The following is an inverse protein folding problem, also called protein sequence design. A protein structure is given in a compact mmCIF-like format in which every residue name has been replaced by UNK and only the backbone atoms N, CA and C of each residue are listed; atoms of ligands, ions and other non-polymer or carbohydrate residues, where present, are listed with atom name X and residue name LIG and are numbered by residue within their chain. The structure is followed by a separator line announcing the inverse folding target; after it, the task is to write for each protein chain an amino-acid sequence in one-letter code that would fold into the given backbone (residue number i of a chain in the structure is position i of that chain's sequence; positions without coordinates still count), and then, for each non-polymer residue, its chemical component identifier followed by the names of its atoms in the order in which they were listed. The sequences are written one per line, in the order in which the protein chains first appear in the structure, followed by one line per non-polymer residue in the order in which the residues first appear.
data_IF_317611051065
#
_entry.id   IF_317611051065
#
_cell.length_a   1.000
_cell.length_b   1.000
_cell.length_c   1.000
_cell.angle_alpha   90.00
_cell.angle_beta   90.00
_cell.angle_gamma   90.00
#
_symmetry.space_group_name_H-M   'P 1'
#
loop_
_entity.id
_entity.type
_entity.pdbx_description
1 polymer ?
#
# COMPACT_ATOMS: atom_id res chain seq x y z
N UNK A 1 -25.06 -20.18 42.35
CA UNK A 1 -24.18 -19.43 41.94
C UNK A 1 -23.72 -20.17 40.39
N UNK A 2 -24.27 -19.29 39.32
CA UNK A 2 -23.73 -19.82 38.26
C UNK A 2 -22.39 -19.46 37.59
N UNK A 3 -21.50 -20.74 38.08
CA UNK A 3 -20.13 -20.37 37.36
C UNK A 3 -19.76 -19.50 36.04
N UNK A 4 -19.37 -18.47 35.94
CA UNK A 4 -19.33 -17.47 34.95
C UNK A 4 -18.10 -18.47 33.88
N UNK A 5 -18.70 -19.12 32.65
CA UNK A 5 -17.93 -19.67 31.99
C UNK A 5 -16.86 -18.53 30.96
N UNK A 6 -15.85 -18.69 31.37
CA UNK A 6 -14.45 -18.43 30.94
C UNK A 6 -14.05 -18.76 29.47
N UNK A 7 -14.29 -17.39 28.59
CA UNK A 7 -14.42 -17.95 26.96
C UNK A 7 -12.96 -17.31 26.99
N UNK A 8 -12.07 -16.90 27.45
CA UNK A 8 -10.59 -15.73 27.36
C UNK A 8 -9.54 -16.44 28.70
N UNK A 9 -8.77 -17.23 28.30
CA UNK A 9 -7.43 -17.10 29.30
C UNK A 9 -6.52 -16.24 29.00
N UNK A 10 -6.10 -15.46 30.07
CA UNK A 10 -4.52 -14.63 29.55
C UNK A 10 -4.12 -14.79 30.72
N UNK A 11 -2.58 -15.44 29.88
CA UNK A 11 -1.13 -16.02 30.69
C UNK A 11 -0.29 -14.41 30.44
N UNK A 12 -0.48 -13.60 31.66
CA UNK A 12 0.89 -12.84 31.45
C UNK A 12 2.39 -12.62 31.61
N UNK A 13 2.36 -14.09 32.24
CA UNK A 13 3.82 -14.26 32.34
C UNK A 13 4.45 -15.04 30.90
N UNK A 14 3.35 -15.69 30.19
CA UNK A 14 3.98 -15.86 29.18
C UNK A 14 3.92 -15.23 27.70
N UNK A 15 5.53 -14.76 27.86
CA UNK A 15 5.74 -14.06 26.45
C UNK A 15 6.02 -14.07 25.28
N UNK A 16 5.17 -14.03 23.99
CA UNK A 16 5.85 -14.15 22.85
C UNK A 16 6.03 -13.81 21.64
N UNK A 17 5.37 -12.80 20.85
CA UNK A 17 6.11 -11.87 20.18
C UNK A 17 5.66 -10.99 20.94
N UNK A 18 6.83 -9.88 20.23
CA UNK A 18 6.06 -8.20 20.90
C UNK A 18 5.12 -7.53 19.82
N UNK A 19 3.92 -6.75 20.31
CA UNK A 19 3.35 -6.11 19.28
C UNK A 19 4.04 -4.84 19.26
N UNK A 20 4.47 -4.29 17.62
CA UNK A 20 4.94 -2.60 18.00
C UNK A 20 3.89 -1.94 18.08
N UNK A 21 2.55 -2.48 17.74
CA UNK A 21 1.59 -1.08 17.71
C UNK A 21 0.44 -1.07 16.95
N UNK A 22 -0.91 -0.87 17.28
CA UNK A 22 -2.06 -0.57 16.19
C UNK A 22 -1.90 1.12 15.24
N UNK A 23 -2.88 0.95 14.40
CA UNK A 23 -2.84 2.34 13.53
C UNK A 23 -3.77 2.05 12.53
N UNK A 24 -4.19 3.21 11.34
CA UNK A 24 -4.86 3.27 10.56
C UNK A 24 -4.33 3.36 9.08
N UNK A 25 -5.34 3.81 8.40
CA UNK A 25 -4.80 4.14 6.88
C UNK A 25 -5.17 5.59 6.28
N UNK A 26 -4.15 6.23 5.87
CA UNK A 26 -4.49 7.52 5.67
C UNK A 26 -4.76 7.64 4.07
N UNK A 27 -6.20 8.31 3.78
CA UNK A 27 -6.45 8.19 2.46
C UNK A 27 -7.24 9.50 2.01
N UNK A 28 -7.43 9.52 0.60
CA UNK A 28 -7.67 10.81 0.44
C UNK A 28 -8.94 11.47 0.81
N UNK A 29 -9.85 10.58 0.82
CA UNK A 29 -11.58 10.68 1.01
C UNK A 29 -11.68 11.02 2.56
N UNK A 30 -10.89 9.99 3.76
CA UNK A 30 -10.52 10.75 5.12
C UNK A 30 -10.16 12.04 5.42
N UNK A 31 -9.22 12.48 4.76
CA UNK A 31 -8.63 13.86 4.77
C UNK A 31 -9.89 14.68 4.41
N UNK A 32 -10.27 14.87 3.11
CA UNK A 32 -11.37 15.51 2.37
C UNK A 32 -12.61 15.57 3.35
N UNK A 33 -12.70 14.61 4.31
CA UNK A 33 -14.08 14.79 5.42
C UNK A 33 -13.42 15.31 6.18
N UNK A 34 -12.06 15.24 6.92
CA UNK A 34 -12.17 15.59 7.98
C UNK A 34 -11.72 17.46 7.66
N UNK A 35 -11.99 17.95 6.12
CA UNK A 35 -11.90 19.20 5.73
C UNK A 35 -13.02 19.94 5.92
N UNK A 36 -13.56 19.26 5.53
CA UNK A 36 -15.58 20.04 6.19
C UNK A 36 -15.41 20.27 7.34
N UNK A 37 -15.02 19.52 8.83
CA UNK A 37 -15.42 20.46 9.66
C UNK A 37 -14.36 21.40 10.35
N UNK A 38 -15.08 22.37 11.17
CA UNK A 38 -14.41 23.39 12.08
C UNK A 38 -12.92 22.67 12.30
N UNK A 39 -11.89 23.75 12.58
CA UNK A 39 -10.47 23.55 12.59
C UNK A 39 -10.80 22.75 14.07
N UNK A 40 -10.86 23.22 14.89
CA UNK A 40 -11.18 23.14 16.22
C UNK A 40 -11.90 20.95 16.60
N UNK A 41 -12.90 21.08 15.94
CA UNK A 41 -13.19 19.43 15.46
C UNK A 41 -12.34 18.43 15.30
N UNK A 42 -11.92 19.48 13.60
CA UNK A 42 -10.53 18.44 13.27
C UNK A 42 -9.45 17.84 14.12
N UNK A 43 -9.01 19.05 15.02
CA UNK A 43 -7.65 18.83 15.96
C UNK A 43 -8.18 18.22 16.90
N UNK A 44 -9.74 17.86 17.19
CA UNK A 44 -10.41 16.88 18.37
C UNK A 44 -10.13 15.09 17.44
N UNK A 45 -10.85 15.05 16.57
CA UNK A 45 -10.36 14.51 15.39
C UNK A 45 -8.93 13.22 15.54
N UNK A 46 -7.95 14.59 15.38
CA UNK A 46 -6.33 14.20 15.39
C UNK A 46 -5.79 13.74 16.95
N UNK A 47 -6.21 14.27 17.50
CA UNK A 47 -5.94 14.34 18.86
C UNK A 47 -6.40 12.83 19.41
N UNK A 48 -7.78 12.62 19.50
CA UNK A 48 -8.06 11.17 19.26
C UNK A 48 -8.05 9.79 19.35
N UNK A 49 -7.39 9.91 18.02
CA UNK A 49 -6.09 8.79 17.27
C UNK A 49 -5.05 8.60 17.39
N UNK A 50 -4.27 10.17 17.33
CA UNK A 50 -2.94 10.02 17.11
C UNK A 50 -2.45 10.49 19.14
N UNK A 51 -2.70 11.09 19.87
CA UNK A 51 -2.54 11.66 20.95
C UNK A 51 -2.37 10.27 22.09
N UNK A 52 -1.54 10.27 23.52
CA UNK A 52 -1.36 9.54 24.07
C UNK A 52 -2.83 9.43 25.25
N UNK A 53 -3.73 10.43 24.88
CA UNK A 53 -4.54 10.65 25.90
C UNK A 53 -5.85 9.81 24.85
N UNK A 54 -5.50 9.41 23.58
CA UNK A 54 -6.48 8.89 22.20
C UNK A 54 -6.27 7.59 22.37
N UNK A 55 -6.45 7.37 21.02
CA UNK A 55 -5.98 5.61 20.86
C UNK A 55 -4.70 5.57 20.33
N UNK A 56 -3.74 6.87 20.45
CA UNK A 56 -2.49 7.02 20.25
C UNK A 56 -1.41 5.75 19.55
N UNK A 57 -2.42 6.19 18.17
CA UNK A 57 -1.82 4.39 16.88
C UNK A 57 -0.44 5.20 16.92
N UNK A 58 0.07 4.15 16.67
CA UNK A 58 1.68 4.09 16.36
C UNK A 58 1.65 3.42 15.42
N UNK A 59 1.24 3.05 14.23
CA UNK A 59 0.94 2.41 13.17
C UNK A 59 0.37 3.48 11.54
N UNK A 60 0.81 3.48 10.70
CA UNK A 60 -0.05 4.38 9.68
C UNK A 60 0.60 4.08 8.29
N UNK A 61 -0.72 3.70 7.64
CA UNK A 61 -0.12 3.22 6.29
C UNK A 61 -0.52 4.18 5.32
N UNK A 62 -0.16 4.68 4.15
CA UNK A 62 -0.14 5.46 2.76
C UNK A 62 -0.12 4.54 1.76
N UNK A 63 -1.65 5.10 0.83
CA UNK A 63 -1.24 4.80 -0.30
C UNK A 63 -0.07 5.25 -1.25
N UNK A 64 0.46 4.61 -2.30
CA UNK A 64 1.16 5.15 -3.46
C UNK A 64 0.04 5.01 -4.55
N UNK A 65 -0.11 6.47 -4.33
CA UNK A 65 -1.02 6.85 -5.75
C UNK A 65 -2.25 6.28 -5.59
N UNK A 66 -3.39 6.24 -6.66
CA UNK A 66 -4.88 6.37 -6.46
C UNK A 66 -5.02 4.77 -5.47
N UNK A 67 -5.93 5.29 -4.59
CA UNK A 67 -6.45 3.55 -4.23
C UNK A 67 -7.93 3.65 -4.18
N UNK A 68 -8.71 2.46 -3.47
CA UNK A 68 -10.24 2.51 -3.73
C UNK A 68 -10.71 3.46 -2.46
N UNK A 69 -9.80 4.76 -1.39
CA UNK A 69 -10.71 5.92 -1.05
C UNK A 69 -9.72 7.00 -1.73
N UNK A 70 -9.53 6.84 -2.90
CA UNK A 70 -8.71 8.15 -3.78
C UNK A 70 -9.89 8.64 -4.58
N UNK A 71 -10.21 10.14 -4.21
CA UNK A 71 -10.95 11.01 -5.05
C UNK A 71 -10.79 10.35 -6.46
N UNK A 72 -9.98 9.82 -7.14
CA UNK A 72 -10.15 9.61 -8.54
C UNK A 72 -8.81 8.54 -8.82
N UNK A 73 -8.77 8.14 -10.35
CA UNK A 73 -7.92 7.59 -10.45
C UNK A 73 -6.50 8.46 -10.98
N UNK A 74 -5.30 7.62 -10.26
CA UNK A 74 -4.34 8.72 -10.60
C UNK A 74 -2.86 7.92 -10.50
N UNK A 75 -1.64 8.36 -11.10
CA UNK A 75 -0.09 7.50 -10.63
C UNK A 75 0.36 9.19 -10.43
N UNK A 76 1.90 8.45 -10.17
CA UNK A 76 2.89 9.95 -10.20
C UNK A 76 3.43 10.07 -11.58
N UNK A 77 2.87 9.12 -12.36
CA UNK A 77 3.32 9.10 -14.11
C UNK A 77 2.65 8.48 -15.13
N UNK A 78 1.82 9.22 -15.25
CA UNK A 78 0.89 8.68 -16.36
C UNK A 78 1.15 8.98 -17.95
N UNK A 79 2.52 9.28 -18.20
CA UNK A 79 3.00 9.46 -19.20
C UNK A 79 3.42 8.29 -19.73
N UNK A 80 2.97 7.85 -20.60
CA UNK A 80 3.41 6.72 -21.34
C UNK A 80 4.90 6.27 -21.89
N UNK A 81 5.68 5.31 -21.68
CA UNK A 81 6.65 5.02 -22.05
C UNK A 81 8.10 5.61 -21.45
N UNK A 82 7.83 6.59 -20.34
CA UNK A 82 8.55 7.53 -19.45
C UNK A 82 9.17 6.10 -18.49
N UNK A 83 10.46 5.25 -19.58
CA UNK A 83 11.05 4.42 -18.43
C UNK A 83 11.87 5.19 -17.64
N UNK A 84 12.26 6.06 -17.34
CA UNK A 84 13.35 6.87 -16.36
C UNK A 84 12.86 8.30 -15.58
N UNK A 85 11.38 7.74 -15.26
CA UNK A 85 10.11 8.44 -14.68
C UNK A 85 10.62 10.45 -14.36
N UNK A 86 10.75 10.73 -15.89
CA UNK A 86 11.23 11.90 -15.44
C UNK A 86 10.15 12.87 -15.59
N UNK A 87 9.04 12.51 -15.84
CA UNK A 87 7.48 13.07 -15.07
C UNK A 87 6.72 12.32 -14.04
N UNK A 88 7.60 12.17 -13.06
CA UNK A 88 7.47 11.75 -12.14
C UNK A 88 7.12 12.91 -10.74
N UNK A 89 5.83 12.46 -10.73
CA UNK A 89 5.07 13.97 -9.15
C UNK A 89 4.13 13.69 -8.28
N UNK A 90 4.23 14.06 -7.33
CA UNK A 90 3.51 13.82 -6.16
C UNK A 90 2.75 15.08 -5.78
N UNK A 91 2.47 16.13 -6.63
CA UNK A 91 2.03 17.15 -6.07
C UNK A 91 0.46 17.16 -5.96
N UNK A 92 0.06 16.26 -6.01
CA UNK A 92 -1.96 16.01 -5.50
C UNK A 92 -1.57 15.14 -4.43
N UNK A 93 -0.57 14.45 -3.78
CA UNK A 93 -0.61 14.46 -2.55
C UNK A 93 0.09 15.70 -1.80
N UNK A 94 1.19 16.43 -1.96
CA UNK A 94 1.24 17.47 -1.12
C UNK A 94 -0.03 18.44 -0.84
N UNK A 95 -1.23 18.25 -1.39
CA UNK A 95 -2.76 18.73 -1.12
C UNK A 95 -3.58 18.01 -0.22
N UNK A 96 -3.57 16.75 -0.13
CA UNK A 96 -4.04 15.83 0.44
C UNK A 96 -3.43 15.22 1.61
N UNK A 97 -2.30 14.18 0.74
CA UNK A 97 -1.76 13.19 1.97
C UNK A 97 -1.02 13.41 2.63
N UNK A 98 0.05 14.39 2.16
CA UNK A 98 0.97 14.84 3.13
C UNK A 98 0.76 15.80 4.11
N UNK A 99 -0.25 16.59 3.76
CA UNK A 99 -0.96 17.64 4.81
C UNK A 99 -1.44 16.69 5.95
N UNK A 100 -2.31 15.44 5.86
CA UNK A 100 -2.79 14.57 6.61
C UNK A 100 -1.87 13.92 7.88
N UNK A 101 -1.01 13.23 6.97
CA UNK A 101 -0.07 12.84 7.58
C UNK A 101 0.77 13.62 8.55
N UNK A 102 1.04 14.47 8.17
CA UNK A 102 1.88 15.66 9.17
C UNK A 102 1.08 16.09 10.03
N UNK A 103 -0.07 16.02 9.95
CA UNK A 103 -1.00 16.46 11.05
C UNK A 103 -0.78 15.24 12.17
N UNK A 104 -0.63 14.06 11.65
CA UNK A 104 -0.82 12.71 12.91
C UNK A 104 0.97 13.04 13.51
N UNK A 105 1.44 12.95 12.57
CA UNK A 105 3.15 13.42 12.88
C UNK A 105 3.55 14.36 14.17
N UNK A 106 2.94 15.51 14.11
CA UNK A 106 2.84 16.88 15.04
C UNK A 106 2.09 16.16 16.18
N UNK A 107 1.33 15.29 16.39
CA UNK A 107 1.16 14.77 17.80
C UNK A 107 1.57 13.31 18.55
N UNK A 108 2.34 12.46 16.87
CA UNK A 108 2.71 11.43 17.20
C UNK A 108 4.28 11.55 16.40
N UNK A 109 5.53 12.04 16.97
CA UNK A 109 6.52 12.06 16.34
C UNK A 109 7.17 10.82 15.90
N UNK A 110 6.73 10.07 16.37
CA UNK A 110 7.05 8.36 16.43
C UNK A 110 6.44 7.37 15.96
N UNK A 111 5.74 8.16 14.88
CA UNK A 111 4.53 7.06 13.79
C UNK A 111 5.43 6.42 13.19
N UNK A 112 5.02 5.36 13.18
CA UNK A 112 5.96 4.74 11.90
C UNK A 112 4.93 4.18 10.64
N UNK A 113 5.92 4.69 9.48
CA UNK A 113 5.07 4.62 8.32
C UNK A 113 5.50 3.91 7.38
N UNK A 114 4.13 2.91 6.51
CA UNK A 114 4.52 1.68 5.93
C UNK A 114 3.39 2.55 4.84
N UNK A 115 3.89 2.15 3.38
CA UNK A 115 3.13 2.09 2.03
C UNK A 115 2.78 1.00 1.11
N UNK A 116 1.87 1.29 0.60
CA UNK A 116 2.01 0.03 -0.45
C UNK A 116 1.11 0.93 -1.68
N UNK A 117 0.89 0.42 -3.01
CA UNK A 117 0.59 0.77 -4.56
C UNK A 117 -1.29 0.03 -4.04
N UNK A 118 -1.96 0.30 -4.51
CA UNK A 118 -3.08 -0.89 -5.37
C UNK A 118 -2.91 -0.99 -7.08
N UNK A 119 -2.21 -0.36 -7.00
CA UNK A 119 -2.08 -0.25 -8.84
C UNK A 119 -0.81 0.64 -9.15
N UNK A 120 0.26 -0.50 -10.41
CA UNK A 120 1.44 0.80 -10.82
C UNK A 120 0.50 1.57 -11.97
N UNK A 121 1.30 2.84 -12.32
CA UNK A 121 0.40 3.16 -13.59
C UNK A 121 -0.25 2.70 -14.51
N UNK A 122 -1.02 3.04 -15.07
CA UNK A 122 -1.79 2.59 -16.07
C UNK A 122 -1.03 1.97 -17.16
N UNK A 123 -0.24 2.73 -18.07
CA UNK A 123 0.75 2.37 -18.90
C UNK A 123 1.59 0.99 -18.88
N UNK A 124 1.78 0.52 -17.65
CA UNK A 124 2.50 -0.52 -17.58
C UNK A 124 1.67 -1.82 -16.89
N UNK A 125 0.56 -1.69 -17.37
CA UNK A 125 0.06 -2.84 -16.79
C UNK A 125 -0.34 -3.58 -18.44
N UNK A 126 -0.93 -4.59 -18.27
CA UNK A 126 -1.31 -5.66 -19.41
C UNK A 126 -2.23 -5.15 -19.98
N UNK A 127 -3.15 -4.83 -19.29
CA UNK A 127 -4.85 -4.08 -19.98
C UNK A 127 -4.62 -2.39 -19.73
N UNK A 128 -3.63 -1.87 -19.53
CA UNK A 128 -3.48 -0.15 -19.64
C UNK A 128 -4.61 -0.16 -18.98
N UNK A 129 -4.68 -0.50 -17.55
CA UNK A 129 -6.43 0.34 -17.26
C UNK A 129 -5.55 0.08 -15.36
N UNK A 130 -6.03 0.97 -14.53
CA UNK A 130 -6.01 1.17 -13.08
C UNK A 130 -6.55 -0.01 -12.06
N UNK A 131 -7.81 -0.45 -13.29
CA UNK A 131 -8.37 -1.41 -12.46
C UNK A 131 -8.08 -3.05 -13.14
N UNK A 132 -8.82 -4.40 -12.58
CA UNK A 132 -8.05 -5.35 -13.30
C UNK A 132 -9.38 -5.76 -14.00
N UNK A 133 -10.60 -5.38 -13.01
CA UNK A 133 -11.68 -5.96 -13.51
C UNK A 133 -12.85 -4.20 -14.33
N UNK A 134 -13.57 -4.85 -14.92
CA UNK A 134 -14.75 -3.81 -15.01
C UNK A 134 -16.00 -3.96 -14.32
N UNK A 135 -16.26 -2.43 -13.86
CA UNK A 135 -17.47 -2.58 -13.17
C UNK A 135 -18.56 -2.60 -14.25
N UNK A 136 -19.57 -3.64 -13.91
CA UNK A 136 -20.50 -4.03 -14.49
C UNK A 136 -21.56 -2.24 -13.99
N UNK A 137 -22.27 -2.15 -15.03
CA UNK A 137 -23.53 -0.98 -14.89
C UNK A 137 -24.45 -1.55 -13.79
N UNK A 138 -24.50 -2.98 -13.54
CA UNK A 138 -25.72 -3.72 -12.93
C UNK A 138 -25.36 -3.96 -11.30
N UNK A 139 -24.40 -3.89 -10.39
CA UNK A 139 -24.25 -4.43 -9.02
C UNK A 139 -23.01 -3.38 -8.55
N UNK A 140 -22.66 -2.64 -8.39
CA UNK A 140 -21.69 -1.45 -7.88
C UNK A 140 -22.10 -0.48 -7.45
N UNK A 141 -21.79 0.20 -6.57
CA UNK A 141 -22.04 1.44 -5.79
C UNK A 141 -20.94 2.25 -6.11
N UNK A 142 -19.97 1.62 -6.84
CA UNK A 142 -18.53 2.08 -7.17
C UNK A 142 -18.73 3.02 -8.66
N UNK A 143 -20.05 2.69 -9.24
CA UNK A 143 -19.99 3.73 -10.56
C UNK A 143 -19.34 2.70 -11.78
N UNK A 144 -19.33 3.01 -12.99
CA UNK A 144 -18.51 2.60 -14.25
C UNK A 144 -17.17 2.94 -14.38
N UNK A 145 -15.97 2.09 -14.16
CA UNK A 145 -14.87 2.26 -14.23
C UNK A 145 -13.95 2.73 -14.95
N UNK A 146 -15.06 2.03 -17.03
CA UNK A 146 -14.44 2.62 -18.03
C UNK A 146 -13.66 1.49 -18.71
N UNK A 147 -13.40 0.57 -17.60
CA UNK A 147 -12.62 -0.60 -18.06
C UNK A 147 -13.59 -1.53 -19.45
N UNK A 148 -13.63 -2.17 -20.30
CA UNK A 148 -13.73 -2.95 -21.42
C UNK A 148 -14.13 -4.26 -20.89
N UNK A 149 -14.94 -4.90 -20.53
CA UNK A 149 -14.60 -7.08 -20.30
C UNK A 149 -13.56 -7.36 -20.95
N UNK A 150 -13.56 -6.97 -22.23
CA UNK A 150 -12.78 -7.92 -22.69
C UNK A 150 -11.17 -7.75 -22.57
N UNK A 151 -11.01 -6.72 -21.68
CA UNK A 151 -9.44 -6.37 -21.07
C UNK A 151 -9.50 -6.58 -19.58
N UNK A 152 -10.29 -7.30 -18.97
CA UNK A 152 -10.44 -7.75 -17.88
C UNK A 152 -9.03 -8.91 -17.84
N UNK A 153 -8.26 -8.99 -16.67
CA UNK A 153 -7.53 -9.87 -15.86
C UNK A 153 -7.57 -10.00 -14.81
N UNK A 154 -7.86 -11.82 -14.93
CA UNK A 154 -8.29 -12.20 -13.74
C UNK A 154 -7.96 -13.21 -13.62
N UNK A 155 -7.51 -14.24 -12.50
CA UNK A 155 -7.43 -15.30 -12.39
C UNK A 155 -5.96 -15.27 -12.03
N UNK A 156 -5.35 -16.57 -11.60
CA UNK A 156 -3.93 -16.35 -11.21
C UNK A 156 -2.64 -16.34 -12.38
N UNK A 157 -2.88 -14.53 -12.75
CA UNK A 157 -2.26 -14.00 -13.40
C UNK A 157 -1.57 -12.63 -12.80
N UNK A 158 -0.02 -12.43 -13.69
CA UNK A 158 0.72 -10.69 -13.33
C UNK A 158 -0.21 -9.69 -14.28
N UNK A 159 -0.78 -9.24 -13.47
CA UNK A 159 -1.41 -7.70 -14.67
C UNK A 159 -0.30 -6.45 -14.27
N UNK A 160 1.05 -6.75 -14.13
CA UNK A 160 1.96 -5.74 -15.36
C UNK A 160 2.73 -6.67 -16.02
N UNK A 161 3.20 -5.92 -16.89
CA UNK A 161 4.03 -5.84 -17.72
C UNK A 161 5.46 -6.65 -17.78
N UNK A 162 6.11 -7.43 -17.99
CA UNK A 162 7.11 -8.02 -17.27
C UNK A 162 8.40 -7.96 -17.91
N UNK A 163 8.18 -7.51 -18.95
CA UNK A 163 9.59 -6.94 -19.69
C UNK A 163 10.20 -6.06 -18.81
N UNK A 164 12.10 -5.94 -19.15
CA UNK A 164 13.23 -5.35 -18.28
C UNK A 164 12.61 -3.69 -17.93
N UNK A 165 12.29 -3.25 -18.67
CA UNK A 165 12.35 -1.63 -19.29
C UNK A 165 11.33 -1.19 -17.99
N UNK A 166 10.09 -1.92 -17.91
CA UNK A 166 8.91 -1.33 -17.30
C UNK A 166 9.30 -1.72 -15.58
N UNK A 167 10.04 -3.50 -15.62
CA UNK A 167 10.33 -3.64 -14.21
C UNK A 167 11.17 -2.21 -13.95
N UNK A 168 12.70 -1.84 -14.73
CA UNK A 168 13.18 -1.11 -14.17
C UNK A 168 12.72 0.30 -13.50
N UNK A 169 11.47 0.58 -14.52
CA UNK A 169 10.70 1.78 -14.33
C UNK A 169 10.16 1.91 -13.18
N UNK A 170 9.46 0.85 -12.65
CA UNK A 170 8.31 0.58 -11.71
C UNK A 170 9.23 0.82 -10.60
N UNK A 171 10.60 0.03 -10.40
CA UNK A 171 11.36 0.43 -9.37
C UNK A 171 12.15 1.39 -8.69
N UNK A 172 11.98 2.32 -10.20
CA UNK A 172 12.63 3.86 -10.10
C UNK A 172 11.36 4.79 -9.28
N UNK A 173 9.85 4.08 -9.90
CA UNK A 173 9.16 4.87 -9.28
C UNK A 173 9.14 4.99 -7.91
N UNK A 174 8.88 3.41 -7.19
CA UNK A 174 9.58 3.26 -5.75
C UNK A 174 10.39 4.23 -5.13
N UNK A 175 11.92 4.15 -5.46
CA UNK A 175 12.83 5.21 -5.39
C UNK A 175 12.08 6.41 -5.37
N UNK A 176 11.63 6.99 -6.63
CA UNK A 176 11.31 8.28 -6.38
C UNK A 176 10.26 8.72 -5.01
N UNK A 177 8.94 8.01 -4.87
CA UNK A 177 8.25 8.13 -3.98
C UNK A 177 8.89 7.82 -2.33
N UNK A 178 9.95 7.27 -2.57
CA UNK A 178 10.18 6.89 -0.66
C UNK A 178 10.94 8.27 -0.68
N UNK A 179 11.98 8.49 -1.67
CA UNK A 179 12.52 10.14 -1.42
C UNK A 179 12.01 11.25 -1.70
N UNK A 180 10.63 11.17 -2.34
CA UNK A 180 9.93 12.71 -2.37
C UNK A 180 9.12 12.82 -0.59
N UNK A 181 8.52 11.45 -0.26
CA UNK A 181 7.84 11.57 1.03
C UNK A 181 8.88 12.11 1.61
N UNK A 182 10.18 11.58 1.84
CA UNK A 182 11.10 12.04 2.87
C UNK A 182 11.57 13.44 2.47
N UNK A 183 11.75 14.00 1.34
CA UNK A 183 11.82 15.45 1.63
C UNK A 183 10.89 16.08 1.80
N UNK A 184 9.48 15.80 2.12
CA UNK A 184 7.98 16.50 2.71
C UNK A 184 8.54 15.95 4.08
N UNK A 185 9.42 15.49 4.63
CA UNK A 185 9.66 15.27 5.99
C UNK A 185 9.04 14.31 6.91
N UNK A 186 8.67 13.27 6.01
CA UNK A 186 7.85 11.53 5.76
C UNK A 186 8.66 10.58 5.99
N UNK A 187 9.08 9.70 6.81
CA UNK A 187 9.54 8.35 6.59
C UNK A 187 9.10 7.40 6.40
N UNK A 188 8.93 6.61 5.14
CA UNK A 188 8.56 5.95 4.86
C UNK A 188 9.42 4.38 5.62
N UNK A 189 9.10 4.09 6.47
CA UNK A 189 10.17 3.08 6.93
C UNK A 189 9.64 1.54 6.26
N UNK A 190 8.42 1.03 5.56
CA UNK A 190 8.13 -0.20 4.82
C UNK A 190 7.68 0.01 3.78
N UNK A 191 7.98 -0.43 2.66
CA UNK A 191 6.95 -0.81 1.63
C UNK A 191 6.38 -1.94 1.07
N UNK A 192 5.21 -2.07 0.79
CA UNK A 192 4.64 -3.47 0.60
C UNK A 192 4.20 -3.19 -1.08
N UNK A 193 5.14 -4.28 -2.11
CA UNK A 193 4.96 -3.59 -3.19
C UNK A 193 3.49 -3.52 -3.86
N UNK A 194 2.57 -4.22 -3.54
CA UNK A 194 1.17 -4.51 -3.87
C UNK A 194 0.12 -4.47 -2.76
N UNK A 195 -0.95 -3.66 -2.91
CA UNK A 195 -1.98 -4.23 -2.11
C UNK A 195 -2.80 -5.50 -2.92
N UNK A 196 -3.46 -6.40 -1.98
CA UNK A 196 -4.37 -7.50 -2.58
C UNK A 196 -3.51 -7.96 -3.52
N UNK A 197 -2.52 -8.88 -3.23
CA UNK A 197 -1.75 -9.31 -4.73
C UNK A 197 -3.02 -10.36 -5.23
N UNK A 198 -3.37 -10.74 -4.65
CA UNK A 198 -4.38 -12.19 -5.45
C UNK A 198 -5.82 -11.39 -5.81
N UNK A 199 -5.83 -10.19 -5.81
CA UNK A 199 -7.41 -10.10 -5.99
C UNK A 199 -7.77 -8.50 -6.88
N UNK A 200 -8.47 -9.47 -7.96
CA UNK A 200 -8.30 -8.02 -9.16
C UNK A 200 -9.98 -7.37 -9.12
N UNK A 201 -10.05 -7.10 -8.16
CA UNK A 201 -11.89 -6.16 -8.03
C UNK A 201 -11.94 -4.77 -9.43
N UNK A 202 -12.42 -4.20 -8.99
CA UNK A 202 -13.35 -3.39 -10.34
C UNK A 202 -13.07 -1.87 -9.69
N UNK A 203 -11.84 -1.50 -8.49
CA UNK A 203 -10.83 -0.41 -8.48
C UNK A 203 -9.46 -0.81 -8.57
N UNK A 204 -8.58 0.22 -8.35
CA UNK A 204 -7.47 0.32 -8.68
C UNK A 204 -6.74 -1.17 -8.09
N UNK A 205 -6.00 -2.25 -8.77
CA UNK A 205 -5.34 -3.28 -8.29
C UNK A 205 -4.87 -3.61 -9.68
N UNK A 206 -4.11 -4.70 -9.21
CA UNK A 206 -2.44 -5.39 -9.75
C UNK A 206 -2.49 -6.84 -9.18
N UNK A 207 -2.84 -7.79 -10.17
CA UNK A 207 -2.18 -9.32 -9.76
C UNK A 207 -0.78 -9.47 -9.70
N UNK A 208 -0.13 -10.32 -8.69
CA UNK A 208 0.95 -10.60 -9.48
C UNK A 208 0.95 -12.12 -8.95
N UNK A 209 1.74 -12.96 -9.87
CA UNK A 209 2.10 -14.17 -9.49
C UNK A 209 3.29 -14.16 -8.31
N UNK A 210 3.70 -15.42 -7.39
CA UNK A 210 4.77 -15.04 -6.48
C UNK A 210 5.96 -14.88 -7.30
N UNK A 211 6.12 -15.77 -8.04
CA UNK A 211 7.57 -16.20 -8.89
C UNK A 211 8.00 -14.32 -9.64
N UNK A 212 6.75 -13.74 -10.35
CA UNK A 212 6.89 -12.78 -11.16
C UNK A 212 7.45 -11.59 -9.92
N UNK A 213 6.29 -11.66 -8.69
CA UNK A 213 6.39 -10.72 -7.69
C UNK A 213 7.92 -10.73 -7.10
N UNK A 214 8.72 -11.97 -6.85
CA UNK A 214 10.23 -11.79 -6.81
C UNK A 214 10.70 -11.19 -7.56
N UNK A 215 10.65 -11.70 -9.20
CA UNK A 215 11.39 -11.17 -10.14
C UNK A 215 11.13 -9.57 -9.66
N UNK A 216 10.62 -8.73 -9.79
CA UNK A 216 10.20 -7.39 -9.49
C UNK A 216 11.05 -7.22 -8.36
N UNK A 217 10.96 -7.76 -7.01
CA UNK A 217 11.77 -7.64 -5.48
C UNK A 217 13.17 -7.62 -5.73
N UNK A 218 13.45 -9.05 -6.05
CA UNK A 218 15.10 -9.74 -6.00
C UNK A 218 15.62 -8.89 -7.11
N UNK A 219 15.45 -8.41 -8.07
CA UNK A 219 16.36 -8.03 -9.49
C UNK A 219 15.95 -6.86 -9.56
N UNK A 220 14.88 -6.00 -8.91
CA UNK A 220 15.01 -4.60 -9.63
C UNK A 220 14.49 -3.61 -8.42
N UNK A 221 13.52 -3.55 -7.59
CA UNK A 221 13.53 -2.97 -6.38
C UNK A 221 14.17 -2.92 -5.25
N UNK A 222 14.90 -4.02 -5.30
CA UNK A 222 15.81 -4.17 -3.85
C UNK A 222 17.18 -3.34 -4.21
N UNK A 223 17.92 -4.02 -5.81
CA UNK A 223 18.68 -3.25 -5.96
C UNK A 223 18.84 -1.88 -6.45
N UNK A 224 17.05 -1.36 -7.02
CA UNK A 224 17.03 -0.05 -6.96
C UNK A 224 17.47 1.04 -5.31
N UNK A 225 16.69 0.29 -4.53
CA UNK A 225 17.10 0.71 -3.11
C UNK A 225 18.28 0.71 -2.71
N UNK A 226 19.27 -0.34 -3.04
CA UNK A 226 20.64 -0.06 -2.62
C UNK A 226 21.08 1.01 -3.06
N UNK A 227 21.37 1.01 -4.66
CA UNK A 227 21.72 2.14 -5.59
C UNK A 227 21.60 3.28 -5.20
N UNK A 228 20.31 3.91 -4.59
CA UNK A 228 19.90 5.20 -4.26
C UNK A 228 19.78 5.22 -2.55
N UNK A 229 20.82 4.32 -1.74
CA UNK A 229 20.85 4.01 -0.23
C UNK A 229 19.90 4.52 -0.01
N UNK A 230 18.63 4.11 0.03
CA UNK A 230 17.19 3.81 0.50
C UNK A 230 17.16 2.35 1.81
N UNK A 231 17.01 3.07 3.03
CA UNK A 231 16.61 2.00 3.71
C UNK A 231 15.56 2.00 4.11
N UNK A 232 14.12 2.05 3.60
CA UNK A 232 13.23 1.35 3.76
C UNK A 232 12.91 -0.08 3.26
N UNK A 233 12.39 -0.91 4.10
CA UNK A 233 12.33 -2.00 4.31
C UNK A 233 11.17 -2.55 3.18
N UNK A 234 11.84 -3.92 2.55
CA UNK A 234 10.40 -3.97 1.66
C UNK A 234 9.64 -5.32 2.47
N UNK A 235 8.86 -5.39 2.19
CA UNK A 235 7.87 -7.04 2.96
C UNK A 235 6.91 -6.92 1.92
N UNK A 236 6.70 -8.66 1.93
CA UNK A 236 6.21 -9.27 0.89
C UNK A 236 4.68 -9.12 1.09
N UNK A 237 3.77 -8.19 0.30
CA UNK A 237 2.01 -7.88 0.41
C UNK A 237 1.78 -7.03 0.14
N UNK A 238 0.52 -6.48 0.58
CA UNK A 238 -0.18 -7.53 1.16
C UNK A 238 -1.08 -8.51 0.35
N UNK A 239 -0.86 -9.78 0.75
CA UNK A 239 -1.47 -11.01 0.96
C UNK A 239 -2.90 -10.93 1.41
N UNK A 240 -3.63 -11.38 0.85
CA UNK A 240 -5.48 -11.66 0.86
C UNK A 240 -5.26 -12.70 1.36
N UNK A 241 -5.99 -13.43 2.34
CA UNK A 241 -6.23 -14.14 3.22
C UNK A 241 -5.03 -14.44 3.92
N UNK A 242 -5.02 -16.13 4.62
CA UNK A 242 -3.85 -16.57 5.10
C UNK A 242 -3.50 -17.35 3.43
N UNK A 243 -2.85 -17.12 3.21
CA UNK A 243 -2.15 -17.88 1.67
C UNK A 243 -0.99 -17.93 1.78
N UNK A 244 -0.74 -19.17 2.56
CA UNK A 244 0.80 -19.60 3.11
C UNK A 244 1.24 -20.06 1.38
N UNK A 245 0.72 -20.37 0.49
CA UNK A 245 1.45 -21.40 -0.49
C UNK A 245 1.77 -19.85 -1.52
N UNK A 246 1.40 -19.09 -1.42
CA UNK A 246 1.74 -17.85 -1.96
C UNK A 246 3.13 -17.45 -1.54
N UNK A 247 3.47 -17.21 -0.60
CA UNK A 247 4.51 -17.01 0.79
C UNK A 247 5.78 -17.72 0.58
N UNK A 248 5.44 -19.25 0.49
CA UNK A 248 6.45 -20.37 -0.01
C UNK A 248 6.98 -20.27 -0.99
N UNK A 249 5.76 -19.80 -2.01
CA UNK A 249 6.86 -19.77 -3.61
C UNK A 249 7.48 -18.57 -3.32
N UNK A 250 6.71 -17.57 -3.14
CA UNK A 250 7.67 -16.14 -3.08
C UNK A 250 9.10 -16.69 -2.69
N UNK A 251 9.18 -17.16 -1.09
CA UNK A 251 10.42 -17.62 -0.36
C UNK A 251 11.27 -18.31 -1.34
N UNK A 252 10.56 -19.57 -1.86
CA UNK A 252 11.69 -20.13 -2.71
C UNK A 252 12.28 -19.65 -3.76
N UNK A 253 11.94 -18.17 -4.20
CA UNK A 253 12.87 -18.10 -5.10
C UNK A 253 14.14 -17.33 -5.04
N UNK A 254 14.83 -17.16 -5.84
CA UNK A 254 16.54 -16.87 -5.03
C UNK A 254 16.76 -15.64 -4.46
N UNK A 255 16.84 -14.95 -3.73
CA UNK A 255 16.88 -13.82 -3.04
C UNK A 255 16.22 -13.19 -2.38
N UNK A 256 14.70 -13.50 -2.22
CA UNK A 256 13.88 -13.07 -2.10
C UNK A 256 14.11 -13.52 -0.06
N UNK A 257 14.50 -14.01 0.73
CA UNK A 257 15.12 -13.75 1.90
C UNK A 257 16.18 -12.52 2.29
N UNK A 258 16.47 -12.30 1.53
CA UNK A 258 17.94 -11.23 1.63
C UNK A 258 17.04 -9.80 1.28
N UNK A 259 16.06 -9.57 0.23
CA UNK A 259 15.35 -8.70 0.25
C UNK A 259 14.49 -8.01 0.65
N UNK A 260 13.69 -9.41 1.28
CA UNK A 260 12.60 -9.05 2.04
C UNK A 260 12.98 -9.48 3.83
N UNK A 261 12.05 -8.51 4.23
CA UNK A 261 11.88 -7.93 5.78
C UNK A 261 10.98 -8.61 6.66
N UNK A 262 10.11 -9.00 5.78
CA UNK A 262 8.29 -9.43 6.77
C UNK A 262 7.35 -9.55 5.46
N UNK A 263 6.21 -9.91 5.80
CA UNK A 263 4.86 -10.45 5.54
C UNK A 263 3.97 -9.75 5.59
N UNK A 264 3.34 -8.72 4.91
CA UNK A 264 1.82 -8.34 4.82
C UNK A 264 0.79 -9.04 4.81
N UNK A 265 -0.26 -9.31 5.83
CA UNK A 265 -1.49 -9.81 5.32
C UNK A 265 -2.41 -9.35 5.70
N UNK A 266 -3.69 -9.42 4.94
CA UNK A 266 -5.10 -8.77 5.01
C UNK A 266 -5.84 -9.76 5.26
N UNK A 267 -7.29 -9.56 5.67
CA UNK A 267 -8.30 -10.58 5.44
C UNK A 267 -8.18 -11.60 6.33
N UNK A 268 -7.57 -11.78 7.38
CA UNK A 268 -6.97 -12.94 8.14
C UNK A 268 -8.10 -13.01 8.86
N UNK A 269 -9.37 -13.65 8.65
CA UNK A 269 -10.62 -14.16 9.10
C UNK A 269 -11.29 -15.56 9.15
#
# INVERSE_FOLDING_TARGET
SSIAQVDVCVYPDSLLQDVVGFGGTFNELGWDALQHLPQAERDKVMASLFSKEGVCFALGRTPIAASDYAMGYYSYNDVKDDYTMRNFCIDRDRYILIPYIKAALKLRPDLRMWASPWTPPAWMKVNEHYSQKSAGIEKTDIGHNRLDPNRNVLGNVTGFKMQQGYLQAYAIYFSKYVQAYKQNGINIQTVMPQNEIGWPPCWPSCTWRPEDLAIFVNQYLAPQFEKDSINTEIWVGTVNYPNPDYVRTFFKQKGSRQSVKGVGVQWTG
#
